data_IF_815970564050
#
_entry.id   IF_815970564050
#
_cell.length_a   1.000
_cell.length_b   1.000
_cell.length_c   1.000
_cell.angle_alpha   90.00
_cell.angle_beta   90.00
_cell.angle_gamma   90.00
#
_symmetry.space_group_name_H-M   'P 1'
#
loop_
_entity.id
_entity.type
_entity.pdbx_description
1 polymer ?
#
# COMPACT_ATOMS: atom_id res chain seq x y z
N UNK A 1 -11.16 -11.32 -4.68
CA UNK A 1 -10.85 -10.53 -4.72
C UNK A 1 -11.55 -9.36 -4.90
N UNK A 2 -12.18 -8.59 -3.67
CA UNK A 2 -12.59 -7.81 -3.92
C UNK A 2 -12.08 -6.40 -2.73
N UNK A 3 -12.15 -5.00 -3.46
CA UNK A 3 -11.38 -4.47 -3.24
C UNK A 3 -12.69 -3.20 -2.67
N UNK A 4 -11.74 -2.38 -1.22
CA UNK A 4 -12.48 -1.64 -1.10
C UNK A 4 -12.04 -0.54 -0.21
N UNK A 5 -12.31 0.94 -0.47
CA UNK A 5 -11.63 2.35 -0.19
C UNK A 5 -12.63 2.29 1.59
N UNK A 6 -12.26 2.17 2.37
CA UNK A 6 -12.12 2.85 3.37
C UNK A 6 -11.24 4.03 3.89
N UNK A 7 -12.47 5.17 4.32
CA UNK A 7 -11.97 6.81 4.81
C UNK A 7 -11.62 6.77 6.01
N UNK A 8 -10.39 7.66 5.99
CA UNK A 8 -9.51 8.03 6.98
C UNK A 8 -8.95 8.93 6.78
N UNK A 9 -9.06 9.73 7.78
CA UNK A 9 -8.36 11.51 8.32
C UNK A 9 -9.33 12.20 7.56
N UNK A 10 -9.46 12.70 6.44
CA UNK A 10 -9.90 13.74 5.93
C UNK A 10 -10.13 13.68 4.25
N UNK A 11 -9.33 13.33 3.70
CA UNK A 11 -8.72 12.88 2.56
C UNK A 11 -7.73 11.33 1.86
N UNK A 12 -7.84 11.04 3.12
CA UNK A 12 -6.91 9.23 2.84
C UNK A 12 -8.14 8.46 2.14
N UNK A 13 -7.42 7.34 1.59
CA UNK A 13 -7.76 5.67 1.69
C UNK A 13 -7.21 5.20 2.24
N UNK A 14 -7.69 4.31 2.83
CA UNK A 14 -6.54 2.71 3.28
C UNK A 14 -7.64 1.62 2.13
N UNK A 15 -6.90 1.19 1.41
CA UNK A 15 -7.71 0.08 0.09
C UNK A 15 -7.46 -1.36 1.61
N UNK A 16 -8.22 -1.67 0.95
CA UNK A 16 -9.23 -3.02 1.47
C UNK A 16 -8.84 -4.45 0.58
N UNK A 17 -8.06 -5.21 0.54
CA UNK A 17 -8.23 -6.46 -0.55
C UNK A 17 -8.71 -7.63 0.36
N UNK A 18 -10.16 -7.80 -0.36
CA UNK A 18 -10.75 -9.12 0.12
C UNK A 18 -11.30 -10.52 -0.20
N UNK A 19 -10.91 -11.34 0.57
CA UNK A 19 -11.26 -12.69 0.05
C UNK A 19 -11.46 -13.66 1.13
N UNK A 20 -12.84 -14.00 0.89
CA UNK A 20 -14.06 -14.85 1.80
C UNK A 20 -13.59 -14.02 3.52
N UNK A 21 -13.47 -14.86 4.29
CA UNK A 21 -13.48 -14.10 5.38
C UNK A 21 -11.85 -13.06 6.29
N UNK A 22 -11.01 -12.84 4.97
CA UNK A 22 -9.64 -12.72 5.21
C UNK A 22 -10.07 -11.28 4.53
N UNK A 23 -8.62 -10.53 4.77
CA UNK A 23 -8.59 -9.01 4.39
C UNK A 23 -7.19 -8.61 4.31
N UNK A 24 -6.42 -7.95 2.91
CA UNK A 24 -5.41 -7.25 3.47
C UNK A 24 -5.39 -5.69 3.49
N UNK A 25 -4.38 -5.16 3.97
CA UNK A 25 -4.50 -3.49 4.13
C UNK A 25 -3.56 -2.86 3.76
N UNK A 26 -4.01 -1.80 2.58
CA UNK A 26 -2.82 -1.06 2.12
C UNK A 26 -2.64 0.61 2.94
N UNK A 27 -1.65 0.69 3.60
CA UNK A 27 -1.76 1.99 4.35
C UNK A 27 -2.46 2.48 5.15
N UNK A 28 -2.55 1.45 6.57
CA UNK A 28 -3.52 2.15 7.64
C UNK A 28 -3.18 3.02 8.52
N UNK A 29 -3.38 3.85 8.06
CA UNK A 29 -2.80 5.21 9.03
C UNK A 29 -3.87 5.57 10.44
N UNK A 30 -4.77 4.68 10.34
CA UNK A 30 -5.73 4.72 11.16
C UNK A 30 -6.11 3.88 11.28
N UNK A 31 -5.64 2.66 13.01
CA UNK A 31 -6.04 1.42 13.64
C UNK A 31 -7.70 1.00 13.41
N UNK A 32 -8.40 2.58 13.83
CA UNK A 32 -9.70 2.03 14.47
C UNK A 32 -10.74 2.37 12.98
N UNK A 33 -10.67 2.71 12.04
CA UNK A 33 -11.29 2.52 10.73
C UNK A 33 -11.23 1.19 10.45
N UNK A 34 -10.03 0.53 10.39
CA UNK A 34 -9.88 -0.74 10.24
C UNK A 34 -10.71 -1.77 10.92
N UNK A 35 -10.49 -1.49 12.08
CA UNK A 35 -10.94 -2.72 12.95
C UNK A 35 -12.15 -2.38 13.04
N UNK A 36 -13.18 -0.93 12.96
CA UNK A 36 -14.67 -0.94 12.23
C UNK A 36 -14.50 -1.74 11.06
N UNK A 37 -14.04 -1.53 10.00
CA UNK A 37 -14.31 -2.49 8.89
C UNK A 37 -14.42 -3.80 8.77
N UNK A 38 -13.48 -4.22 9.58
CA UNK A 38 -13.40 -5.73 10.32
C UNK A 38 -14.42 -6.09 11.01
N UNK A 39 -14.85 -5.39 11.91
CA UNK A 39 -16.49 -5.58 12.71
C UNK A 39 -17.49 -5.69 12.05
N UNK A 40 -17.57 -4.81 11.35
CA UNK A 40 -18.54 -4.53 10.19
C UNK A 40 -18.74 -5.60 9.56
N UNK A 41 -18.22 -6.47 8.96
CA UNK A 41 -17.94 -7.30 7.83
C UNK A 41 -17.53 -8.67 8.12
N UNK A 42 -16.96 -8.75 9.08
CA UNK A 42 -16.54 -9.97 10.61
C UNK A 42 -15.56 -10.69 9.67
N UNK A 43 -14.25 -9.74 8.99
CA UNK A 43 -13.26 -10.19 8.41
C UNK A 43 -12.44 -10.44 9.24
N UNK A 44 -11.69 -11.11 8.75
CA UNK A 44 -9.98 -11.30 9.90
C UNK A 44 -8.87 -10.53 9.05
N UNK A 45 -8.64 -9.98 9.95
CA UNK A 45 -6.75 -8.94 9.06
C UNK A 45 -5.60 -9.98 8.45
N UNK A 46 -5.33 -10.21 7.62
CA UNK A 46 -4.34 -11.10 7.58
C UNK A 46 -2.95 -10.90 6.98
N UNK A 47 -2.66 -9.52 6.51
CA UNK A 47 -1.31 -8.73 6.66
C UNK A 47 -1.42 -7.35 5.96
N UNK A 48 -0.57 -6.13 6.03
CA UNK A 48 -0.56 -4.95 5.98
C UNK A 48 0.17 -4.71 4.55
N UNK A 49 0.14 -3.92 3.85
CA UNK A 49 1.50 -3.46 3.18
C UNK A 49 1.15 -1.98 3.11
N UNK A 50 2.75 -1.11 2.78
CA UNK A 50 3.07 -0.13 3.41
C UNK A 50 3.70 0.45 2.08
N UNK A 51 3.42 1.50 1.65
CA UNK A 51 3.87 2.55 0.56
C UNK A 51 5.20 3.46 1.09
N UNK A 52 5.18 4.07 1.93
CA UNK A 52 6.20 4.59 2.59
C UNK A 52 5.93 5.17 4.01
N UNK A 53 6.74 5.83 4.19
CA UNK A 53 6.80 6.14 6.24
C UNK A 53 5.89 7.06 6.69
N UNK A 54 4.98 7.65 5.97
CA UNK A 54 4.67 8.97 6.39
C UNK A 54 3.38 8.28 7.35
N UNK A 55 3.07 8.96 8.79
CA UNK A 55 2.51 8.20 10.00
C UNK A 55 0.94 8.32 9.64
N UNK A 56 -0.26 9.20 8.65
CA UNK A 56 -0.82 8.55 7.54
C UNK A 56 -1.40 7.77 6.64
N UNK A 57 0.56 7.35 6.47
CA UNK A 57 -0.16 5.94 6.33
C UNK A 57 0.16 4.54 6.94
N UNK A 58 1.16 4.87 7.90
CA UNK A 58 1.81 3.78 8.98
C UNK A 58 1.37 3.86 10.24
N UNK A 59 0.30 5.05 10.57
CA UNK A 59 0.17 5.23 11.88
C UNK A 59 -0.58 4.05 12.55
N UNK A 60 -1.58 3.75 12.06
CA UNK A 60 -1.94 2.26 12.62
C UNK A 60 -1.31 1.21 12.74
N UNK A 61 -0.35 0.67 12.59
CA UNK A 61 0.44 -0.58 12.25
C UNK A 61 0.60 -1.56 13.64
N UNK A 62 1.29 -0.81 14.48
CA UNK A 62 1.23 -0.96 16.22
C UNK A 62 -0.03 -1.51 16.55
N UNK A 63 -1.27 -0.58 16.55
CA UNK A 63 -1.96 -1.09 16.93
C UNK A 63 -2.95 -2.60 16.32
N UNK A 64 -2.68 -2.42 14.87
CA UNK A 64 -3.59 -3.78 14.41
C UNK A 64 -2.89 -4.77 14.74
N UNK A 65 -1.05 -4.74 14.85
CA UNK A 65 -0.25 -6.10 15.54
C UNK A 65 -0.36 -6.57 16.39
N UNK A 66 -0.51 -5.88 17.64
CA UNK A 66 -0.28 -6.07 19.21
C UNK A 66 -0.60 -7.05 19.92
N UNK A 67 -2.13 -7.58 18.99
CA UNK A 67 -1.95 -9.00 19.68
C UNK A 67 -2.32 -9.75 18.37
N UNK A 68 -1.32 -9.80 17.36
CA UNK A 68 -1.52 -10.66 15.90
C UNK A 68 -0.69 -10.62 15.56
N UNK A 69 0.37 -11.53 15.36
CA UNK A 69 1.62 -11.70 14.34
C UNK A 69 1.27 -12.05 12.75
N UNK A 70 0.79 -11.04 12.30
CA UNK A 70 0.82 -10.98 10.98
C UNK A 70 1.88 -10.20 9.90
N UNK A 71 2.07 -10.50 9.16
CA UNK A 71 3.01 -9.79 7.96
C UNK A 71 2.96 -8.85 7.82
N UNK A 72 3.77 -7.58 7.72
CA UNK A 72 3.53 -6.08 7.30
C UNK A 72 4.76 -6.35 6.57
N UNK A 73 4.31 -5.95 5.04
CA UNK A 73 5.25 -5.44 3.86
C UNK A 73 5.36 -4.07 3.45
N UNK A 74 6.42 -4.33 3.52
CA UNK A 74 6.66 -2.73 3.36
C UNK A 74 8.22 -2.04 2.58
N UNK A 75 8.73 -0.65 2.69
CA UNK A 75 9.98 -0.54 2.03
C UNK A 75 10.90 -1.01 2.81
N UNK A 76 12.16 -1.23 2.19
CA UNK A 76 13.77 -1.47 3.42
C UNK A 76 13.59 -0.12 3.90
N UNK A 77 14.72 -0.18 4.82
CA UNK A 77 15.25 0.72 5.48
C UNK A 77 15.36 1.00 6.77
N UNK A 78 14.72 -0.25 7.70
CA UNK A 78 14.62 -0.17 9.50
C UNK A 78 14.51 0.68 9.92
N UNK A 79 13.79 1.95 9.17
CA UNK A 79 13.34 3.20 9.92
C UNK A 79 11.45 2.83 9.96
N UNK A 80 10.43 1.86 9.46
CA UNK A 80 9.70 1.89 9.63
C UNK A 80 8.87 1.26 10.85
N UNK A 81 8.31 1.37 12.04
CA UNK A 81 8.24 0.47 12.74
C UNK A 81 7.38 -0.20 12.83
N UNK A 82 7.61 -1.91 12.98
CA UNK A 82 6.38 -2.79 12.86
C UNK A 82 7.02 -3.41 11.12
N UNK A 83 7.04 -3.18 10.37
CA UNK A 83 7.63 -4.15 9.53
C UNK A 83 8.16 -5.40 9.93
N UNK A 84 7.52 -6.50 8.84
CA UNK A 84 8.22 -7.75 9.26
C UNK A 84 9.24 -7.90 8.06
N UNK A 85 8.39 -7.90 6.49
CA UNK A 85 8.91 -7.80 5.51
C UNK A 85 9.31 -6.89 4.85
N UNK A 86 10.60 -6.59 4.56
CA UNK A 86 11.23 -5.28 3.88
C UNK A 86 11.17 -5.84 1.93
N UNK A 87 10.64 -4.97 1.77
CA UNK A 87 10.10 -4.84 0.08
C UNK A 87 11.38 -3.83 -0.44
N UNK A 88 11.56 -4.00 -1.66
CA UNK A 88 12.48 -3.17 -2.88
C UNK A 88 12.38 -3.42 -4.01
N UNK A 89 12.48 -2.80 -5.44
CA UNK A 89 12.53 -2.88 -7.02
C UNK A 89 12.61 -4.28 -7.10
N UNK A 90 11.37 -4.83 -7.86
CA UNK A 90 11.36 -5.94 -8.50
C UNK A 90 11.14 -7.58 -7.76
N UNK A 91 11.05 -7.14 -6.06
CA UNK A 91 10.48 -7.92 -5.30
C UNK A 91 8.88 -8.67 -5.79
N UNK A 92 8.76 -9.53 -5.14
CA UNK A 92 7.01 -10.23 -5.08
C UNK A 92 6.79 -10.56 -3.87
N UNK A 93 5.81 -10.02 -4.00
CA UNK A 93 4.55 -10.96 -2.70
C UNK A 93 3.40 -11.66 -3.03
N UNK A 94 3.13 -12.38 -2.27
CA UNK A 94 1.77 -13.38 -2.92
C UNK A 94 0.49 -12.95 -1.64
N UNK A 95 -0.31 -12.64 -2.40
CA UNK A 95 -1.36 -12.19 -1.65
C UNK A 95 -2.61 -12.84 -2.15
N UNK A 96 -3.48 -13.88 -1.29
CA UNK A 96 -4.37 -14.58 -1.68
C UNK A 96 -4.52 -15.24 -3.07
N UNK A 97 -3.26 -15.69 -3.45
CA UNK A 97 -2.99 -16.82 -4.53
C UNK A 97 -3.16 -15.56 -5.86
N UNK A 98 -2.54 -14.03 -5.29
CA UNK A 98 -2.50 -13.41 -6.28
C UNK A 98 -0.62 -12.91 -6.08
N UNK A 99 0.13 -12.62 -7.30
CA UNK A 99 1.82 -12.18 -6.99
C UNK A 99 1.34 -10.69 -7.12
N UNK A 100 2.23 -9.81 -6.27
CA UNK A 100 2.20 -8.63 -6.44
C UNK A 100 3.53 -7.73 -6.45
N UNK A 101 3.96 -7.37 -8.05
CA UNK A 101 5.21 -6.94 -8.01
C UNK A 101 5.55 -5.64 -7.38
N UNK A 102 6.47 -5.51 -7.26
CA UNK A 102 6.90 -4.08 -6.17
C UNK A 102 8.14 -3.28 -7.51
N UNK A 103 7.44 -2.05 -7.39
CA UNK A 103 8.02 -1.18 -7.99
C UNK A 103 8.48 -0.14 -6.69
N UNK A 104 9.74 0.38 -6.81
CA UNK A 104 10.72 1.68 -5.97
C UNK A 104 9.99 3.00 -6.92
N UNK A 105 9.41 3.51 -6.21
CA UNK A 105 8.31 4.95 -6.94
C UNK A 105 9.33 5.81 -6.24
N UNK A 106 10.75 6.27 -5.77
CA UNK A 106 10.90 7.76 -5.45
C UNK A 106 10.58 8.98 -5.75
N UNK A 107 10.01 9.67 -4.88
CA UNK A 107 9.54 10.99 -5.29
C UNK A 107 9.13 11.88 -4.36
N UNK A 108 8.02 11.29 -3.99
CA UNK A 108 7.52 11.38 -2.52
C UNK A 108 8.37 11.81 -1.56
N UNK A 109 8.64 10.34 -1.32
CA UNK A 109 9.94 10.07 -0.34
C UNK A 109 10.66 9.51 -1.08
N UNK A 110 11.63 9.24 -0.30
CA UNK A 110 12.96 8.32 -0.82
C UNK A 110 12.87 7.05 -0.67
N UNK A 111 11.88 6.13 0.09
CA UNK A 111 11.27 5.37 0.47
C UNK A 111 10.44 4.58 -0.36
N UNK A 112 9.49 5.34 -1.08
CA UNK A 112 8.46 4.90 -1.30
C UNK A 112 8.41 3.96 -2.35
N UNK A 113 7.57 2.71 -2.27
CA UNK A 113 7.08 1.24 -3.28
C UNK A 113 5.68 1.44 -3.59
N UNK A 114 5.43 0.93 -4.73
CA UNK A 114 4.00 0.68 -5.60
C UNK A 114 3.88 -0.88 -5.58
N UNK A 115 2.46 -1.20 -5.32
CA UNK A 115 2.36 -2.51 -5.27
C UNK A 115 1.52 -2.87 -6.88
N UNK A 116 2.01 -3.32 -7.69
CA UNK A 116 1.21 -3.91 -8.70
C UNK A 116 1.20 -5.33 -9.16
N UNK A 117 -0.26 -5.80 -9.47
CA UNK A 117 -0.89 -7.27 -9.59
C UNK A 117 -1.22 -7.52 -10.93
N UNK A 118 -0.78 -7.93 -11.93
CA UNK A 118 -0.98 -8.26 -13.13
C UNK A 118 -2.12 -9.60 -13.24
N UNK A 119 -3.28 -8.98 -12.85
CA UNK A 119 -4.05 -10.14 -13.17
C UNK A 119 -5.00 -10.13 -14.03
N UNK A 120 -6.32 -10.86 -14.32
CA UNK A 120 -7.93 -10.43 -14.66
C UNK A 120 -7.92 -8.71 -14.91
N UNK A 121 -7.98 -7.96 -14.28
CA UNK A 121 -8.16 -7.11 -13.37
C UNK A 121 -6.76 -6.38 -12.86
N UNK A 122 -5.66 -5.65 -13.94
CA UNK A 122 -4.54 -4.82 -12.78
C UNK A 122 -4.83 -4.16 -11.79
N UNK A 123 -4.37 -3.84 -10.91
CA UNK A 123 -4.39 -2.99 -9.91
C UNK A 123 -3.17 -2.58 -9.62
N UNK A 124 -2.91 -1.28 -9.13
CA UNK A 124 -1.70 -0.60 -8.61
C UNK A 124 -1.73 0.00 -7.66
N UNK A 125 -1.53 -0.50 -6.36
CA UNK A 125 -1.61 0.39 -5.49
C UNK A 125 -0.35 1.53 -5.29
N UNK A 126 -0.26 2.69 -5.65
CA UNK A 126 0.63 3.43 -5.58
C UNK A 126 0.90 4.73 -4.76
N UNK A 127 0.36 4.92 -3.54
CA UNK A 127 0.24 5.34 -2.31
C UNK A 127 0.36 6.92 -2.88
N UNK A 128 1.35 7.92 -2.59
CA UNK A 128 1.55 8.84 -3.01
C UNK A 128 2.33 9.43 -3.71
N UNK A 129 2.83 8.39 -4.89
CA UNK A 129 3.52 8.66 -5.60
C UNK A 129 2.61 9.14 -7.16
N UNK A 130 1.37 8.52 -7.57
CA UNK A 130 0.37 9.30 -8.63
C UNK A 130 -0.79 9.63 -7.97
N UNK A 131 -1.85 10.56 -8.31
CA UNK A 131 -2.95 10.89 -8.34
C UNK A 131 -3.92 11.08 -9.60
N UNK A 132 -5.09 10.80 -9.17
CA UNK A 132 -6.01 10.90 -10.34
C UNK A 132 -6.16 12.59 -10.92
N UNK A 133 -5.08 12.85 -11.71
CA UNK A 133 -4.81 14.28 -12.24
C UNK A 133 -3.79 14.64 -11.63
N UNK A 134 -2.90 14.08 -10.65
CA UNK A 134 -1.56 14.46 -10.41
C UNK A 134 -0.56 13.85 -9.71
N UNK A 135 -0.13 13.92 -8.78
CA UNK A 135 1.43 13.46 -8.20
C UNK A 135 1.73 14.00 -6.96
N UNK A 136 2.36 13.02 -6.31
CA UNK A 136 2.61 13.74 -4.60
C UNK A 136 3.87 14.69 -5.01
N UNK A 137 3.70 15.57 -4.01
CA UNK A 137 4.24 16.29 -3.60
C UNK A 137 6.32 16.36 -3.37
N UNK A 138 7.07 16.68 -3.87
CA UNK A 138 8.75 16.18 -3.78
C UNK A 138 9.02 16.43 -1.89
N UNK A 139 8.71 15.93 -0.91
CA UNK A 139 9.18 16.08 0.34
C UNK A 139 10.46 15.83 0.37
N UNK A 140 11.17 14.42 -0.38
CA UNK A 140 12.45 14.19 -0.22
C UNK A 140 13.30 14.08 -1.81
N UNK A 141 11.98 13.58 -2.70
CA UNK A 141 12.89 13.48 -3.82
C UNK A 141 13.26 14.49 -4.69
N UNK A 142 13.81 14.30 -5.97
CA UNK A 142 13.77 15.00 -6.86
C UNK A 142 12.38 14.72 -8.37
N UNK A 143 12.76 16.35 -8.95
CA UNK A 143 11.44 16.28 -9.67
C UNK A 143 12.22 14.97 -10.97
N UNK A 144 13.14 14.73 -11.11
CA UNK A 144 13.84 13.72 -12.31
C UNK A 144 13.47 12.20 -11.49
N UNK A 145 13.52 12.42 -10.14
CA UNK A 145 13.23 11.18 -9.37
C UNK A 145 12.03 10.62 -9.44
N UNK A 146 10.96 11.57 -9.47
CA UNK A 146 9.13 11.48 -9.64
C UNK A 146 8.62 11.22 -11.04
N UNK A 147 9.60 12.03 -12.31
CA UNK A 147 9.24 11.38 -13.32
C UNK A 147 9.72 10.32 -13.84
N UNK A 148 10.44 9.53 -13.51
CA UNK A 148 10.85 8.32 -13.66
C UNK A 148 10.18 7.27 -13.33
N UNK A 149 10.00 7.55 -11.50
CA UNK A 149 8.54 6.85 -11.12
C UNK A 149 7.25 7.02 -12.50
N UNK A 150 7.12 8.34 -12.22
CA UNK A 150 5.47 7.93 -12.85
C UNK A 150 5.75 7.64 -14.50
N UNK A 151 6.62 7.31 -14.88
CA UNK A 151 7.32 6.78 -16.49
C UNK A 151 7.25 5.59 -16.59
N UNK A 152 7.43 4.84 -15.44
CA UNK A 152 7.40 3.37 -14.84
C UNK A 152 6.40 3.07 -14.97
N UNK A 153 5.03 3.84 -13.91
CA UNK A 153 3.96 3.40 -13.83
C UNK A 153 3.50 3.42 -15.06
N UNK A 154 3.47 4.62 -15.61
CA UNK A 154 2.77 5.22 -16.94
C UNK A 154 2.85 4.05 -18.11
N UNK A 155 3.95 2.65 -17.97
CA UNK A 155 5.01 1.70 -18.94
C UNK A 155 3.49 0.72 -18.92
N UNK A 156 2.62 0.61 -17.76
CA UNK A 156 1.62 -0.37 -16.94
C UNK A 156 0.38 -0.22 -18.15
N UNK A 157 -0.36 -1.34 -18.06
CA UNK A 157 -1.65 -2.12 -19.34
C UNK A 157 -2.27 -0.37 -18.72
N UNK A 158 -2.93 -0.22 -20.34
CA UNK A 158 -4.01 1.22 -19.77
C UNK A 158 -5.46 0.99 -19.00
N UNK A 159 -5.26 -0.98 -18.63
CA UNK A 159 -6.57 -0.99 -17.94
C UNK A 159 -6.72 -1.46 -16.76
N UNK A 160 -5.25 -0.99 -15.89
CA UNK A 160 -4.67 -0.76 -14.45
C UNK A 160 -5.42 -0.27 -14.20
N UNK A 161 -6.71 -0.43 -12.50
CA UNK A 161 -6.94 0.27 -12.05
C UNK A 161 -6.39 0.88 -10.83
N UNK A 162 -5.89 2.28 -10.54
CA UNK A 162 -5.38 3.09 -9.63
C UNK A 162 -6.19 3.54 -9.11
#
# INVERSE_FOLDING_TARGET
MEIFAIPAFTDNYIWSIVEKDQFVVVDPGDANAVKKFSNENNLQLSSILITHWHPDHTGGILDLTKDNSISVFGPKGGHIEGITDELGENDNIEIFGKIFSIFETPGHTLDHISYYSDHDKPILFCGDTLFSGGCGRLFEGTPDQMFHSLKKLSSLPGKTKV
#
